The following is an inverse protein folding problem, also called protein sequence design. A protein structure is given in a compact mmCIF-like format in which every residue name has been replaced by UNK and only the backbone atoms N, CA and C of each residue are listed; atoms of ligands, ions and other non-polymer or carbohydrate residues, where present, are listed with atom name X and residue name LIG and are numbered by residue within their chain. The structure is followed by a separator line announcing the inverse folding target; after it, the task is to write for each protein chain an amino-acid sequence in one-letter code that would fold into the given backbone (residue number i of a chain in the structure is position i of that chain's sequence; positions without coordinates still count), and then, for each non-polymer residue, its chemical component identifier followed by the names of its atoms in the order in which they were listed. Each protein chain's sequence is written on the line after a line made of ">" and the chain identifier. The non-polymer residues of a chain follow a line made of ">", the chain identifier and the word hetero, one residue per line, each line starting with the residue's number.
data_IF_716269007323
#
_entry.id   IF_716269007323
#
_cell.length_a   1.000
_cell.length_b   1.000
_cell.length_c   1.000
_cell.angle_alpha   90.00
_cell.angle_beta   90.00
_cell.angle_gamma   90.00
#
_symmetry.space_group_name_H-M   'P 1'
#
loop_
_entity.id
_entity.type
_entity.pdbx_description
1 polymer ?
#
# COMPACT_ATOMS: atom_id res chain seq x y z
N UNK A 1 -70.70 -22.90 62.46
CA UNK A 1 -71.19 -21.94 61.60
C UNK A 1 -70.02 -21.63 61.15
N UNK A 2 -69.55 -21.68 59.52
CA UNK A 2 -68.63 -21.75 58.73
C UNK A 2 -67.78 -20.02 58.61
N UNK A 3 -66.19 -19.83 58.81
CA UNK A 3 -65.95 -18.91 58.12
C UNK A 3 -64.48 -19.07 58.29
N UNK A 4 -63.39 -19.51 57.73
CA UNK A 4 -63.08 -18.70 56.04
C UNK A 4 -61.87 -18.11 55.80
N UNK A 5 -60.76 -18.68 56.21
CA UNK A 5 -59.05 -17.81 55.64
C UNK A 5 -58.94 -17.72 54.48
N UNK A 6 -59.05 -16.89 53.91
CA UNK A 6 -57.96 -16.77 52.38
C UNK A 6 -56.76 -16.44 52.95
N UNK A 7 -56.68 -17.63 52.14
CA UNK A 7 -54.64 -17.26 52.20
C UNK A 7 -54.65 -16.39 50.51
N UNK A 8 -53.82 -15.40 50.94
CA UNK A 8 -53.25 -14.28 50.14
C UNK A 8 -52.14 -14.74 49.15
N UNK A 9 -51.36 -15.36 48.55
CA UNK A 9 -50.29 -15.45 48.08
C UNK A 9 -49.42 -14.54 47.30
N UNK A 10 -48.75 -13.65 47.98
CA UNK A 10 -48.18 -12.35 47.53
C UNK A 10 -46.84 -12.98 46.54
N UNK A 11 -47.12 -13.36 45.26
CA UNK A 11 -45.91 -13.27 44.05
C UNK A 11 -45.09 -11.66 44.19
N UNK A 12 -43.94 -12.10 45.13
CA UNK A 12 -43.05 -11.53 44.95
C UNK A 12 -42.06 -11.06 43.65
N UNK A 13 -42.45 -10.76 42.30
CA UNK A 13 -41.48 -10.46 41.65
C UNK A 13 -40.48 -10.08 42.01
N UNK A 14 -39.87 -10.52 41.80
CA UNK A 14 -38.34 -10.56 41.66
C UNK A 14 -37.87 -9.98 40.82
N UNK A 15 -37.55 -8.56 40.69
CA UNK A 15 -36.79 -7.95 39.75
C UNK A 15 -35.19 -8.22 39.66
N UNK A 16 -34.96 -8.67 38.74
CA UNK A 16 -33.25 -9.49 38.42
C UNK A 16 -32.97 -7.97 37.56
N UNK A 17 -32.13 -7.06 38.70
CA UNK A 17 -31.39 -6.12 37.64
C UNK A 17 -30.77 -6.33 36.31
N UNK A 18 -31.45 -6.36 35.20
CA UNK A 18 -30.50 -6.36 33.96
C UNK A 18 -29.11 -5.35 34.21
N UNK A 19 -28.39 -6.41 34.21
CA UNK A 19 -26.96 -5.18 34.21
C UNK A 19 -26.31 -5.60 32.30
N UNK A 20 -27.07 -4.79 32.15
CA UNK A 20 -26.62 -4.39 30.74
C UNK A 20 -25.02 -4.15 30.67
N UNK A 21 -24.35 -5.01 30.29
CA UNK A 21 -23.08 -4.99 29.40
C UNK A 21 -22.77 -3.79 28.73
N UNK A 22 -22.42 -2.72 29.23
CA UNK A 22 -21.56 -1.63 28.13
C UNK A 22 -20.75 -1.81 26.85
N UNK A 23 -20.95 -3.05 26.03
CA UNK A 23 -19.97 -3.09 25.12
C UNK A 23 -19.96 -2.17 24.39
N UNK A 24 -18.57 -1.39 25.31
CA UNK A 24 -17.90 -0.62 24.72
C UNK A 24 -16.86 -0.71 23.12
N UNK A 25 -17.33 -0.77 21.73
CA UNK A 25 -16.89 -1.01 20.89
C UNK A 25 -15.59 -0.62 21.28
N UNK A 26 -13.68 -1.67 21.11
CA UNK A 26 -13.00 -1.68 20.92
C UNK A 26 -11.79 -0.75 19.89
N UNK A 27 -11.71 0.29 20.06
CA UNK A 27 -10.80 0.69 19.26
C UNK A 27 -9.47 0.64 18.65
N UNK A 28 -8.85 0.83 17.80
CA UNK A 28 -7.38 0.84 17.54
C UNK A 28 -6.62 1.83 18.30
N UNK A 29 -5.03 1.44 19.25
CA UNK A 29 -4.59 2.35 20.22
C UNK A 29 -3.82 3.26 19.16
N UNK A 30 -4.16 4.22 17.95
CA UNK A 30 -3.25 4.65 17.32
C UNK A 30 -2.54 5.65 18.10
N UNK A 31 -1.32 5.51 17.93
CA UNK A 31 -0.07 6.64 18.38
C UNK A 31 0.37 7.78 16.77
N UNK A 32 0.76 8.50 17.50
CA UNK A 32 1.37 10.10 16.70
C UNK A 32 2.20 10.13 17.01
N UNK A 33 3.24 9.77 17.55
CA UNK A 33 4.47 10.00 17.71
C UNK A 33 5.84 8.66 17.46
N UNK A 34 5.84 8.95 16.23
CA UNK A 34 6.98 7.57 15.18
C UNK A 34 8.00 7.76 15.96
N UNK A 35 8.52 8.48 17.27
CA UNK A 35 9.69 8.37 17.69
C UNK A 35 9.29 7.37 19.26
N UNK A 36 8.41 8.03 19.89
CA UNK A 36 7.91 7.33 20.74
C UNK A 36 7.48 5.61 20.85
N UNK A 37 6.53 5.47 19.07
CA UNK A 37 6.56 4.09 18.86
C UNK A 37 7.55 3.41 18.77
N UNK A 38 8.66 3.66 17.67
CA UNK A 38 9.54 3.21 17.33
C UNK A 38 10.41 2.93 18.46
N UNK A 39 10.29 3.29 19.72
CA UNK A 39 11.22 3.16 21.13
C UNK A 39 10.22 1.78 21.56
N UNK A 40 9.14 1.81 21.69
CA UNK A 40 8.37 0.98 22.03
C UNK A 40 8.09 -0.39 21.22
N UNK A 41 8.17 -0.06 20.06
CA UNK A 41 8.33 -1.27 19.16
C UNK A 41 9.50 -2.42 19.44
N UNK A 42 10.54 -1.95 19.69
CA UNK A 42 11.95 -2.00 19.51
C UNK A 42 12.07 -2.77 21.55
N UNK A 43 11.06 -2.07 22.06
CA UNK A 43 10.90 -2.69 23.76
C UNK A 43 10.11 -3.95 24.08
N UNK A 44 9.09 -3.63 23.03
CA UNK A 44 8.03 -4.86 23.12
C UNK A 44 8.28 -6.31 22.13
N UNK A 45 9.42 -5.83 21.04
CA UNK A 45 9.46 -6.68 20.19
C UNK A 45 8.23 -6.92 18.95
N UNK A 46 7.59 -5.50 18.49
CA UNK A 46 6.68 -5.84 18.29
C UNK A 46 7.30 -5.05 16.68
N UNK A 47 6.12 -4.83 15.45
CA UNK A 47 6.57 -4.59 14.73
C UNK A 47 5.33 -3.66 14.47
N UNK A 48 5.37 -2.52 13.83
CA UNK A 48 5.19 -0.90 13.84
C UNK A 48 4.13 -1.24 12.36
N UNK A 49 2.72 -1.15 12.83
CA UNK A 49 1.63 -0.78 11.82
C UNK A 49 1.43 1.00 11.70
N UNK A 50 2.18 1.27 10.72
CA UNK A 50 2.00 2.72 9.71
C UNK A 50 1.10 2.53 8.86
N UNK A 51 -0.12 3.46 9.50
CA UNK A 51 -1.06 4.00 8.72
C UNK A 51 -0.79 5.25 8.37
N UNK A 52 -0.26 6.31 7.10
CA UNK A 52 -0.01 7.09 6.53
C UNK A 52 -1.71 7.62 5.45
N UNK A 53 -1.56 8.82 6.28
CA UNK A 53 -3.33 9.27 5.80
C UNK A 53 -2.97 10.58 5.22
N UNK A 54 -3.83 11.75 5.11
CA UNK A 54 -3.88 13.44 4.92
C UNK A 54 -5.41 13.39 5.17
N UNK A 55 -5.45 14.64 6.25
CA UNK A 55 -6.88 14.98 6.42
C UNK A 55 -7.97 15.31 5.04
N UNK A 56 -7.36 15.63 4.31
CA UNK A 56 -8.06 15.77 3.08
C UNK A 56 -8.16 14.30 2.07
N UNK A 57 -7.52 13.22 2.97
CA UNK A 57 -7.88 11.94 1.85
C UNK A 57 -9.21 10.93 2.16
N UNK A 58 -9.94 11.40 1.63
CA UNK A 58 -11.29 10.88 1.40
C UNK A 58 -11.00 9.30 1.55
N UNK A 59 -10.58 8.27 0.96
CA UNK A 59 -10.32 7.26 0.88
C UNK A 59 -9.90 6.57 2.33
N UNK A 60 -8.94 7.44 3.05
CA UNK A 60 -8.68 7.34 4.40
C UNK A 60 -9.15 7.38 5.33
N UNK A 61 -10.72 8.29 5.03
CA UNK A 61 -11.62 7.83 6.23
C UNK A 61 -12.49 7.59 5.95
N UNK A 62 -12.69 6.55 4.42
CA UNK A 62 -13.66 5.20 4.36
C UNK A 62 -12.61 3.89 4.96
N UNK A 63 -11.91 3.45 4.69
CA UNK A 63 -10.86 2.97 5.13
C UNK A 63 -11.19 2.76 7.09
N UNK A 64 -11.32 4.10 7.45
CA UNK A 64 -11.55 4.38 9.39
C UNK A 64 -12.66 3.99 9.44
N UNK A 65 -13.94 4.45 8.51
CA UNK A 65 -14.94 3.47 8.82
C UNK A 65 -14.87 1.91 8.77
N UNK A 66 -14.83 1.58 7.84
CA UNK A 66 -14.93 0.02 6.97
C UNK A 66 -14.08 -0.71 7.33
N UNK A 67 -12.75 -0.41 7.70
CA UNK A 67 -11.56 -1.40 7.65
C UNK A 67 -11.51 -1.70 9.32
N UNK A 68 -10.48 -0.38 9.73
CA UNK A 68 -10.30 -0.07 10.91
C UNK A 68 -11.52 -0.11 12.37
N UNK A 69 -12.41 -0.25 11.70
CA UNK A 69 -13.72 -0.75 12.73
C UNK A 69 -14.22 -1.91 12.62
N UNK A 70 -13.57 -3.15 11.86
CA UNK A 70 -13.84 -4.03 11.84
C UNK A 70 -13.36 -4.97 13.15
N UNK A 71 -14.09 -5.59 14.05
CA UNK A 71 -13.63 -6.13 15.20
C UNK A 71 -12.53 -7.15 15.02
N UNK A 72 -12.59 -7.83 14.18
CA UNK A 72 -10.98 -8.99 13.90
C UNK A 72 -10.09 -7.82 13.72
N UNK A 73 -10.17 -6.94 12.74
CA UNK A 73 -8.62 -6.10 12.49
C UNK A 73 -8.41 -5.21 13.78
N UNK A 74 -9.22 -4.64 14.35
CA UNK A 74 -9.17 -4.17 15.77
C UNK A 74 -7.91 -5.13 16.46
N UNK A 75 -8.62 -6.19 17.02
CA UNK A 75 -7.91 -6.95 18.35
C UNK A 75 -6.77 -7.53 17.28
N UNK A 76 -6.39 -7.78 16.20
CA UNK A 76 -5.47 -8.07 15.82
C UNK A 76 -4.44 -7.10 15.39
N UNK A 77 -4.78 -5.94 15.33
CA UNK A 77 -3.91 -5.21 15.56
C UNK A 77 -3.08 -4.52 16.92
N UNK A 78 -3.99 -4.58 17.57
CA UNK A 78 -3.91 -4.43 19.08
C UNK A 78 -3.29 -5.30 19.86
N UNK A 79 -2.96 -6.41 19.10
CA UNK A 79 -2.63 -7.93 20.00
C UNK A 79 -0.77 -7.73 19.29
N UNK A 80 -0.80 -7.48 17.89
CA UNK A 80 0.73 -7.65 17.06
C UNK A 80 1.64 -6.56 17.24
N UNK A 81 0.75 -5.23 17.02
CA UNK A 81 1.80 -4.30 16.47
C UNK A 81 1.71 -3.09 17.03
N UNK A 82 2.60 -1.88 17.09
CA UNK A 82 2.54 -0.88 17.62
C UNK A 82 1.75 -0.40 16.43
N UNK A 83 1.00 0.32 16.42
CA UNK A 83 -0.04 0.92 15.98
C UNK A 83 0.29 2.60 15.66
N UNK A 84 0.30 3.04 14.52
CA UNK A 84 0.88 4.39 14.09
C UNK A 84 0.05 5.05 13.33
N UNK A 85 -0.42 6.37 13.60
CA UNK A 85 -1.12 7.47 12.41
C UNK A 85 0.16 8.20 12.17
N UNK A 86 0.67 8.80 10.86
CA UNK A 86 1.36 9.50 10.03
C UNK A 86 0.18 10.59 9.04
N UNK A 87 0.52 11.92 9.65
CA UNK A 87 -0.12 12.52 8.62
C UNK A 87 1.42 12.89 7.42
N UNK A 88 1.02 12.54 6.17
CA UNK A 88 1.86 12.51 5.09
C UNK A 88 1.79 13.96 4.82
N UNK A 89 1.42 15.38 4.79
CA UNK A 89 1.53 16.65 4.47
C UNK A 89 2.67 17.23 5.65
N UNK A 90 2.73 16.38 6.67
CA UNK A 90 3.54 16.88 8.50
C UNK A 90 4.99 15.81 8.40
N UNK A 91 4.53 15.24 7.62
CA UNK A 91 6.10 14.31 7.30
C UNK A 91 6.37 13.69 5.51
N UNK A 92 6.64 14.68 4.92
CA UNK A 92 7.24 14.96 3.75
C UNK A 92 8.00 13.68 3.64
N UNK A 93 9.29 14.10 4.65
CA UNK A 93 10.67 13.17 3.79
C UNK A 93 10.46 12.19 3.92
N UNK A 94 9.64 11.77 5.47
CA UNK A 94 9.52 10.07 5.62
C UNK A 94 8.94 9.37 4.44
N UNK A 95 7.87 10.36 3.79
CA UNK A 95 6.83 9.74 3.10
C UNK A 95 7.82 9.45 1.87
N UNK A 96 8.55 10.46 1.73
CA UNK A 96 9.67 9.88 -0.06
C UNK A 96 10.27 9.29 0.46
N UNK A 97 11.14 9.02 1.94
CA UNK A 97 12.16 7.75 1.88
C UNK A 97 11.55 6.45 2.32
N UNK A 98 10.33 6.12 2.57
CA UNK A 98 9.31 5.05 2.29
C UNK A 98 9.22 4.71 0.82
N UNK A 99 8.92 5.55 -0.48
CA UNK A 99 8.14 5.69 -1.29
C UNK A 99 6.63 5.62 -1.36
N UNK A 100 6.28 6.25 -0.78
CA UNK A 100 4.47 6.41 -0.55
C UNK A 100 4.15 7.38 -1.63
N UNK A 101 3.29 6.63 -2.54
CA UNK A 101 2.85 6.90 -3.94
C UNK A 101 1.57 7.46 -3.57
N UNK A 102 0.68 6.88 -2.83
CA UNK A 102 -0.75 7.53 -3.06
C UNK A 102 -0.98 7.29 -1.24
N UNK A 103 -2.53 7.99 -1.06
CA UNK A 103 -3.07 7.47 0.04
C UNK A 103 -3.98 6.82 0.11
N UNK A 104 -4.66 6.09 1.24
CA UNK A 104 -3.77 6.03 2.02
C UNK A 104 -2.59 4.82 2.24
N UNK A 105 -1.34 4.69 2.51
CA UNK A 105 -0.71 3.88 2.63
C UNK A 105 -0.34 3.21 3.91
N UNK A 106 -0.37 1.79 4.14
CA UNK A 106 -0.10 1.01 5.00
C UNK A 106 0.85 0.55 5.37
N UNK A 107 2.24 1.02 6.02
CA UNK A 107 3.41 0.30 5.96
C UNK A 107 3.62 -0.64 7.47
N UNK A 108 4.37 -1.65 7.23
CA UNK A 108 4.73 -2.65 8.43
C UNK A 108 5.82 -2.60 8.55
N UNK A 109 6.99 -2.35 9.54
CA UNK A 109 8.02 -1.97 9.80
C UNK A 109 8.77 -2.85 10.98
N UNK A 110 9.47 -3.68 11.14
CA UNK A 110 9.91 -4.26 12.64
C UNK A 110 10.84 -3.44 13.39
N UNK A 111 11.14 -3.74 14.09
CA UNK A 111 11.98 -2.88 15.47
C UNK A 111 13.38 -2.72 15.00
N UNK A 112 14.08 -2.96 14.16
CA UNK A 112 15.33 -2.71 13.54
C UNK A 112 14.69 -2.04 12.09
N UNK A 113 14.08 -1.48 12.17
CA UNK A 113 13.33 -0.43 10.82
C UNK A 113 13.52 -1.08 9.18
N UNK A 114 13.51 -2.30 9.08
CA UNK A 114 13.13 -2.98 8.10
C UNK A 114 11.82 -2.96 7.35
N UNK A 115 11.49 -2.79 6.47
CA UNK A 115 10.38 -2.51 5.74
C UNK A 115 10.09 -4.04 5.37
N UNK A 116 8.93 -4.42 5.94
CA UNK A 116 8.46 -6.03 6.16
C UNK A 116 7.39 -5.71 4.49
N UNK A 117 6.35 -4.39 4.88
CA UNK A 117 4.95 -4.65 3.70
C UNK A 117 4.79 -2.95 3.24
N UNK A 118 4.36 -3.01 2.21
CA UNK A 118 3.77 -1.63 2.44
C UNK A 118 2.15 -2.48 0.88
N UNK A 119 1.52 -1.27 1.79
CA UNK A 119 0.07 -1.69 0.95
C UNK A 119 -0.52 0.01 1.02
N UNK A 120 -0.53 -0.19 -0.33
CA UNK A 120 -0.87 1.45 -1.10
C UNK A 120 -2.51 1.19 -1.39
N UNK A 121 -3.25 2.13 -1.17
CA UNK A 121 -4.70 2.48 -1.72
C UNK A 121 -5.63 2.11 -0.03
N UNK A 122 -6.59 2.11 -0.14
CA UNK A 122 -7.93 1.50 0.19
C UNK A 122 -7.62 -0.10 0.62
N UNK A 123 -7.89 -0.97 1.62
CA UNK A 123 -8.14 -2.00 1.72
C UNK A 123 -9.37 -1.95 2.59
N UNK A 124 -9.73 -3.24 2.21
CA UNK A 124 -11.22 -3.93 3.41
C UNK A 124 -11.26 -4.92 4.07
N UNK A 125 -12.37 -4.53 5.15
CA UNK A 125 -11.61 -5.43 6.54
C UNK A 125 -11.12 -7.14 5.69
N UNK A 126 -11.82 -7.74 5.16
CA UNK A 126 -11.30 -9.25 5.24
C UNK A 126 -10.04 -9.37 4.50
N UNK A 127 -9.41 -8.32 3.47
CA UNK A 127 -8.12 -8.47 2.91
C UNK A 127 -7.02 -8.10 3.92
N UNK A 128 -7.70 -6.85 4.73
CA UNK A 128 -6.60 -6.13 5.68
C UNK A 128 -6.37 -7.29 6.90
N UNK A 129 -7.39 -7.91 6.92
CA UNK A 129 -7.20 -9.75 7.98
C UNK A 129 -6.08 -10.96 7.16
N UNK A 130 -6.50 -10.93 5.77
CA UNK A 130 -5.37 -11.46 5.12
C UNK A 130 -3.86 -11.19 5.00
N UNK A 131 -3.95 -9.67 4.87
CA UNK A 131 -1.89 -8.96 4.54
C UNK A 131 -1.69 -9.16 6.18
N UNK A 132 -2.86 -9.34 7.59
CA UNK A 132 -2.08 -9.42 9.20
C UNK A 132 -1.88 -10.59 9.46
N UNK A 133 -2.70 -11.90 8.70
CA UNK A 133 -2.37 -12.58 9.42
C UNK A 133 -0.87 -13.66 9.29
N UNK A 134 -0.11 -13.25 8.46
CA UNK A 134 1.31 -13.60 8.24
C UNK A 134 2.00 -13.35 9.00
N UNK A 135 2.15 -11.99 9.72
CA UNK A 135 2.87 -11.10 10.54
C UNK A 135 2.61 -10.94 11.65
N UNK A 136 2.00 -11.83 12.78
CA UNK A 136 1.81 -11.69 14.09
C UNK A 136 2.71 -12.42 14.63
N UNK A 137 3.31 -13.28 13.74
CA UNK A 137 4.30 -14.88 14.20
C UNK A 137 5.76 -14.65 14.49
N UNK A 138 6.49 -13.44 14.19
CA UNK A 138 7.82 -12.71 13.88
C UNK A 138 8.65 -12.87 15.06
N UNK A 139 8.71 -13.90 15.71
CA UNK A 139 9.87 -14.50 16.73
C UNK A 139 11.04 -14.72 15.49
N UNK A 140 11.59 -13.42 15.71
CA UNK A 140 13.42 -13.07 14.65
C UNK A 140 14.23 -14.15 14.69
N UNK A 141 13.30 -14.60 13.41
CA UNK A 141 14.54 -15.83 12.44
C UNK A 141 14.55 -16.02 10.92
N UNK A 142 14.79 -14.88 10.65
CA UNK A 142 15.38 -14.56 9.27
C UNK A 142 16.82 -13.93 9.57
N UNK A 143 17.68 -14.42 10.39
CA UNK A 143 18.90 -14.30 10.79
C UNK A 143 19.35 -14.72 9.07
N UNK A 144 20.31 -13.80 8.37
CA UNK A 144 20.84 -14.07 7.34
C UNK A 144 21.78 -14.96 7.25
N UNK A 145 22.25 -16.37 6.88
CA UNK A 145 23.21 -16.87 6.99
C UNK A 145 24.71 -16.19 7.04
N UNK A 146 25.49 -16.43 7.98
CA UNK A 146 26.38 -15.72 8.67
C UNK A 146 27.35 -15.38 7.14
N UNK A 147 27.76 -14.36 7.02
CA UNK A 147 28.96 -13.68 5.91
C UNK A 147 30.20 -14.67 6.47
N UNK A 148 30.51 -15.71 6.00
CA UNK A 148 31.94 -16.44 5.81
C UNK A 148 32.48 -15.28 5.10
N UNK A 149 33.70 -14.57 6.03
CA UNK A 149 34.55 -13.50 5.44
C UNK A 149 35.36 -14.40 4.42
N UNK A 150 35.41 -13.85 3.15
CA UNK A 150 36.63 -14.61 2.41
C UNK A 150 37.43 -13.28 1.93
N UNK A 151 38.51 -13.50 2.02
CA UNK A 151 39.39 -12.72 2.22
C UNK A 151 39.78 -11.45 0.65
N UNK A 152 39.88 -10.03 1.56
CA UNK A 152 39.71 -9.10 0.80
C UNK A 152 41.06 -9.26 -0.83
N UNK A 153 40.32 -9.74 -1.62
CA UNK A 153 40.65 -9.92 -3.30
C UNK A 153 40.39 -8.61 -3.99
N UNK A 154 40.97 -7.70 -4.09
CA UNK A 154 41.24 -6.19 -4.71
C UNK A 154 40.34 -5.72 -5.75
N UNK A 155 39.04 -4.53 -5.80
CA UNK A 155 38.27 -4.34 -6.29
C UNK A 155 38.29 -4.47 -7.90
N UNK A 156 37.18 -5.25 -8.70
CA UNK A 156 36.70 -4.82 -9.67
C UNK A 156 35.02 -5.42 -10.25
N UNK A 157 34.89 -3.83 -10.34
CA UNK A 157 33.18 -3.57 -10.50
C UNK A 157 32.36 -4.62 -10.12
N UNK A 158 31.25 -3.19 -8.89
CA UNK A 158 29.89 -3.89 -9.22
C UNK A 158 28.98 -4.07 -10.10
N UNK A 159 28.44 -5.11 -10.36
CA UNK A 159 27.73 -5.32 -10.90
C UNK A 159 26.57 -4.84 -10.34
N UNK A 160 25.69 -3.59 -10.63
CA UNK A 160 24.51 -3.15 -9.94
C UNK A 160 23.26 -3.63 -10.87
N UNK A 161 22.39 -4.63 -9.74
CA UNK A 161 21.45 -4.86 -10.38
C UNK A 161 20.77 -4.36 -11.26
N UNK A 162 20.22 -4.88 -12.29
CA UNK A 162 19.65 -3.79 -13.51
C UNK A 162 18.06 -3.26 -12.55
N UNK A 163 18.00 -2.38 -13.27
CA UNK A 163 17.09 -1.17 -12.65
C UNK A 163 16.23 -1.25 -14.63
N UNK A 164 15.30 -2.02 -13.35
CA UNK A 164 13.86 -2.41 -14.59
C UNK A 164 13.19 -0.95 -14.73
N UNK A 165 13.00 -1.18 -16.41
CA UNK A 165 11.85 -0.05 -16.84
C UNK A 165 10.47 -0.06 -16.04
N UNK A 166 10.07 0.95 -15.84
CA UNK A 166 8.80 1.64 -15.35
C UNK A 166 8.02 0.98 -14.02
N UNK A 167 9.32 0.76 -12.74
CA UNK A 167 8.84 -0.04 -12.06
C UNK A 167 8.20 -1.67 -12.12
N UNK A 168 9.06 -2.24 -13.00
CA UNK A 168 8.60 -3.54 -13.39
C UNK A 168 7.32 -3.56 -13.90
N UNK A 169 6.25 -2.88 -14.28
CA UNK A 169 5.27 -3.54 -14.75
C UNK A 169 5.16 -3.49 -16.07
N UNK A 170 3.96 -4.64 -16.64
CA UNK A 170 4.00 -5.27 -17.38
C UNK A 170 3.34 -4.23 -18.77
N UNK A 171 3.83 -3.21 -19.32
CA UNK A 171 3.22 -3.04 -20.36
C UNK A 171 2.04 -3.44 -21.36
N UNK A 172 2.42 -4.43 -21.79
CA UNK A 172 1.04 -5.58 -22.62
C UNK A 172 0.13 -5.51 -21.75
N UNK A 173 0.63 -6.04 -20.40
CA UNK A 173 -0.72 -6.57 -19.76
C UNK A 173 -2.17 -5.18 -19.47
N UNK A 174 -0.61 -3.65 -19.69
CA UNK A 174 -1.47 -2.36 -18.93
C UNK A 174 -2.35 -2.38 -20.45
N UNK A 175 -1.86 -2.74 -21.44
CA UNK A 175 -2.42 -1.97 -22.55
C UNK A 175 -3.24 -3.06 -22.91
N UNK A 176 -3.25 -4.14 -23.23
CA UNK A 176 -4.00 -4.81 -23.80
C UNK A 176 -5.13 -5.54 -22.85
N UNK A 177 -4.54 -6.00 -21.40
CA UNK A 177 -5.78 -6.80 -20.58
C UNK A 177 -6.44 -5.36 -19.86
N UNK A 178 -5.76 -4.29 -20.09
CA UNK A 178 -6.11 -3.09 -19.19
C UNK A 178 -6.11 -3.32 -17.45
N UNK A 179 -4.81 -4.15 -17.71
CA UNK A 179 -4.50 -4.82 -16.02
C UNK A 179 -3.27 -4.20 -15.92
N UNK A 180 -2.98 -3.66 -14.46
CA UNK A 180 -1.96 -3.41 -13.84
C UNK A 180 -1.27 -4.61 -13.22
N UNK A 181 -0.06 -5.10 -13.88
CA UNK A 181 0.36 -6.30 -13.27
C UNK A 181 1.70 -6.29 -13.42
N UNK A 182 2.67 -6.46 -12.04
CA UNK A 182 3.57 -6.73 -11.62
C UNK A 182 4.88 -7.67 -12.66
N UNK A 183 5.53 -7.84 -13.73
CA UNK A 183 6.34 -8.54 -14.48
C UNK A 183 7.08 -9.27 -13.92
N UNK A 184 7.37 -10.75 -13.83
CA UNK A 184 8.20 -11.84 -13.47
C UNK A 184 9.59 -11.44 -14.29
N UNK A 185 10.29 -11.19 -13.56
CA UNK A 185 12.14 -10.89 -13.92
C UNK A 185 12.21 -12.63 -14.75
N UNK A 186 11.84 -13.43 -14.72
CA UNK A 186 12.09 -14.32 -15.76
C UNK A 186 11.79 -14.20 -16.98
N UNK A 187 11.02 -12.92 -16.96
CA UNK A 187 10.29 -12.83 -18.70
C UNK A 187 10.75 -11.12 -19.12
N UNK A 188 12.01 -11.34 -19.25
CA UNK A 188 12.52 -9.85 -19.85
C UNK A 188 13.22 -9.47 -21.32
N UNK A 189 12.69 -8.02 -21.30
CA UNK A 189 14.09 -7.98 -22.72
C UNK A 189 14.31 -6.65 -22.63
N UNK A 190 15.23 -6.32 -23.25
CA UNK A 190 15.97 -5.37 -23.39
C UNK A 190 15.99 -4.51 -24.29
N UNK A 191 15.34 -3.09 -24.20
CA UNK A 191 14.88 -2.29 -25.03
C UNK A 191 14.84 -0.87 -25.01
N UNK A 192 15.49 0.17 -25.70
CA UNK A 192 15.89 1.31 -25.70
C UNK A 192 16.62 1.84 -24.46
N UNK A 193 18.04 0.69 -24.17
CA UNK A 193 18.45 0.41 -23.43
C UNK A 193 18.07 0.12 -21.81
N UNK A 194 16.68 -0.13 -21.34
CA UNK A 194 16.00 -0.52 -20.65
C UNK A 194 15.78 -2.04 -20.48
N UNK A 195 15.70 -2.23 -19.26
CA UNK A 195 14.88 -3.81 -18.91
C UNK A 195 13.62 -3.76 -18.74
N UNK A 196 13.22 -4.21 -19.09
CA UNK A 196 11.35 -4.55 -19.11
C UNK A 196 11.12 -6.04 -19.02
N UNK A 197 10.09 -5.46 -17.86
CA UNK A 197 9.47 -7.03 -17.59
C UNK A 197 8.24 -7.19 -17.82
N UNK A 198 7.69 -8.70 -17.78
CA UNK A 198 6.57 -9.09 -18.40
C UNK A 198 5.63 -10.13 -17.42
N UNK A 199 4.33 -9.97 -17.49
CA UNK A 199 3.85 -10.65 -16.22
C UNK A 199 3.42 -12.29 -17.00
N UNK A 200 3.75 -12.62 -17.98
CA UNK A 200 3.96 -13.85 -18.76
C UNK A 200 4.61 -14.19 -19.96
N UNK A 201 4.96 -15.32 -20.61
CA UNK A 201 5.68 -15.61 -22.03
C UNK A 201 5.56 -14.98 -23.16
N UNK A 202 3.98 -14.80 -23.25
CA UNK A 202 2.98 -14.61 -24.20
C UNK A 202 3.29 -12.88 -24.20
N UNK A 203 3.06 -12.11 -23.03
CA UNK A 203 2.83 -10.63 -23.11
C UNK A 203 4.45 -10.33 -23.40
N UNK A 204 5.75 -11.35 -23.05
CA UNK A 204 6.91 -10.90 -23.52
C UNK A 204 6.89 -11.35 -25.20
N UNK A 205 6.38 -12.24 -25.91
CA UNK A 205 6.74 -12.21 -27.05
C UNK A 205 5.26 -11.38 -28.02
N UNK A 206 4.65 -11.01 -27.32
CA UNK A 206 3.22 -9.86 -27.97
C UNK A 206 4.81 -8.46 -28.25
N UNK A 207 4.96 -8.09 -26.59
CA UNK A 207 6.03 -7.24 -27.00
C UNK A 207 7.20 -7.30 -28.04
N UNK A 208 8.26 -8.13 -27.64
CA UNK A 208 9.33 -8.41 -28.92
C UNK A 208 8.95 -8.90 -30.26
N UNK A 209 7.62 -8.95 -30.85
CA UNK A 209 6.50 -8.56 -31.74
C UNK A 209 7.05 -7.64 -32.14
N UNK A 210 6.82 -6.88 -31.52
CA UNK A 210 5.90 -5.11 -32.21
C UNK A 210 6.89 -4.12 -30.83
N UNK A 211 7.26 -3.95 -30.38
CA UNK A 211 7.68 -2.91 -29.15
C UNK A 211 7.13 -1.67 -29.15
N UNK A 212 7.25 -0.80 -30.64
CA UNK A 212 6.77 0.23 -30.45
C UNK A 212 5.27 0.39 -30.78
N UNK A 213 4.40 -0.54 -30.58
CA UNK A 213 2.92 -0.82 -30.24
C UNK A 213 3.05 -0.63 -28.66
N UNK A 214 3.60 -1.04 -27.69
CA UNK A 214 3.54 -1.23 -26.72
C UNK A 214 4.41 -0.12 -25.37
N UNK A 215 5.38 0.30 -26.59
CA UNK A 215 6.01 1.67 -25.62
C UNK A 215 5.49 2.98 -25.19
N UNK A 216 5.43 3.49 -24.38
CA UNK A 216 4.62 4.69 -23.65
C UNK A 216 5.21 5.92 -24.45
N UNK A 217 3.61 6.55 -24.81
CA UNK A 217 3.96 7.66 -25.75
C UNK A 217 4.87 8.50 -25.00
N UNK A 218 5.62 9.54 -25.52
CA UNK A 218 6.47 10.88 -24.68
C UNK A 218 7.65 9.88 -24.07
N UNK A 219 7.66 8.92 -24.45
CA UNK A 219 9.00 7.65 -23.99
C UNK A 219 9.12 7.05 -22.71
N UNK A 220 7.46 7.58 -22.26
CA UNK A 220 7.51 7.25 -20.67
C UNK A 220 7.05 8.53 -19.40
N UNK A 221 7.70 9.69 -19.96
CA UNK A 221 7.81 10.70 -20.04
C UNK A 221 6.57 11.75 -19.43
N UNK A 222 5.93 12.49 -18.03
CA UNK A 222 4.83 13.20 -17.92
C UNK A 222 4.39 14.30 -19.36
N UNK A 223 3.67 14.32 -19.53
CA UNK A 223 3.69 15.28 -21.21
C UNK A 223 3.30 16.48 -20.02
N UNK A 224 2.21 16.60 -19.14
CA UNK A 224 1.74 17.57 -18.48
C UNK A 224 2.38 18.66 -17.73
N UNK A 225 3.64 17.90 -16.83
CA UNK A 225 5.26 18.20 -16.67
C UNK A 225 5.97 19.12 -17.65
N UNK A 226 6.09 18.45 -18.73
CA UNK A 226 6.98 18.86 -20.11
C UNK A 226 6.41 19.80 -20.01
N UNK A 227 5.05 20.17 -20.24
CA UNK A 227 4.61 21.52 -20.88
C UNK A 227 4.35 22.87 -19.92
N UNK A 228 3.65 22.12 -19.11
CA UNK A 228 3.36 23.02 -17.83
C UNK A 228 4.38 23.65 -17.21
N UNK A 229 5.27 22.56 -16.79
CA UNK A 229 6.75 23.01 -15.93
C UNK A 229 7.58 22.99 -16.25
N UNK A 230 7.94 22.83 -17.80
CA UNK A 230 8.93 22.48 -18.35
C UNK A 230 10.21 21.49 -17.81
N UNK A 231 9.32 20.64 -17.31
CA UNK A 231 10.32 19.66 -16.59
C UNK A 231 10.18 18.20 -17.24
N UNK A 232 11.10 17.56 -17.79
CA UNK A 232 11.42 15.70 -18.54
C UNK A 232 11.45 14.83 -17.17
N UNK A 233 10.30 15.38 -16.42
CA UNK A 233 10.35 13.70 -15.40
C UNK A 233 9.79 12.60 -16.25
N UNK A 234 10.21 11.61 -15.36
CA UNK A 234 9.27 10.18 -15.58
C UNK A 234 7.76 10.24 -15.42
N UNK A 235 7.24 9.60 -16.00
CA UNK A 235 5.81 9.19 -15.39
C UNK A 235 5.60 8.03 -14.79
N UNK A 236 4.75 7.75 -13.58
CA UNK A 236 4.53 6.84 -13.21
C UNK A 236 3.43 5.97 -13.57
N UNK A 237 3.65 4.58 -14.30
CA UNK A 237 3.05 3.56 -14.25
C UNK A 237 1.51 3.46 -13.55
N UNK A 238 1.27 4.06 -12.47
CA UNK A 238 0.78 3.74 -11.63
C UNK A 238 -0.24 4.68 -11.97
N UNK A 239 0.00 5.97 -12.29
CA UNK A 239 -1.18 7.17 -12.51
C UNK A 239 -1.08 7.26 -13.92
N UNK A 240 -0.35 5.85 -14.75
CA UNK A 240 -0.88 6.22 -16.29
C UNK A 240 -2.51 5.75 -16.59
N UNK A 241 -2.29 5.48 -18.10
CA UNK A 241 -3.82 5.09 -18.72
C UNK A 241 -3.30 4.86 -20.28
N UNK A 242 -4.48 4.31 -20.30
CA UNK A 242 -4.46 4.09 -22.50
C UNK A 242 -5.10 5.09 -22.76
N UNK A 243 -4.44 5.65 -23.85
CA UNK A 243 -4.87 6.99 -24.71
C UNK A 243 -4.73 6.44 -25.80
N UNK A 244 -5.99 6.74 -26.78
CA UNK A 244 -6.07 6.34 -28.15
C UNK A 244 -4.96 5.24 -28.66
N UNK A 245 -5.15 4.25 -27.74
CA UNK A 245 -4.31 2.86 -28.23
C UNK A 245 -2.99 2.94 -27.65
N UNK A 246 -2.50 3.60 -26.66
CA UNK A 246 -1.11 4.33 -26.54
C UNK A 246 -1.15 4.00 -24.47
N UNK A 247 0.02 3.82 -24.41
CA UNK A 247 0.00 3.93 -22.65
C UNK A 247 0.46 5.69 -22.36
N UNK A 248 -0.10 6.47 -21.80
CA UNK A 248 0.57 7.40 -21.34
C UNK A 248 0.62 7.28 -19.80
N UNK A 249 2.03 7.72 -19.44
CA UNK A 249 1.89 7.91 -18.00
C UNK A 249 2.26 9.35 -17.39
N UNK A 250 2.07 10.06 -16.30
CA UNK A 250 1.82 11.06 -15.70
C UNK A 250 2.48 11.46 -14.29
N UNK A 251 2.83 12.11 -13.60
CA UNK A 251 3.19 11.94 -12.59
C UNK A 251 2.69 11.77 -11.36
N UNK A 252 1.75 12.52 -11.60
CA UNK A 252 0.00 12.02 -10.52
C UNK A 252 -0.61 11.83 -11.11
N UNK A 253 -1.83 11.24 -10.63
CA UNK A 253 -3.61 11.46 -10.99
C UNK A 253 -3.98 12.47 -11.37
N UNK A 254 -3.24 13.69 -10.61
CA UNK A 254 -3.57 15.30 -11.15
C UNK A 254 -3.66 15.69 -12.13
N UNK A 255 -2.09 15.31 -12.95
CA UNK A 255 -1.88 15.30 -14.28
C UNK A 255 -2.76 14.60 -14.83
N UNK A 256 -3.22 13.30 -14.84
CA UNK A 256 -3.83 12.69 -15.55
C UNK A 256 -4.68 13.16 -16.02
N UNK A 257 -5.41 13.53 -14.73
CA UNK A 257 -6.99 14.12 -14.99
C UNK A 257 -6.74 15.79 -15.98
N UNK A 258 -5.64 16.49 -15.55
CA UNK A 258 -5.66 17.90 -16.48
C UNK A 258 -6.00 16.89 -17.94
N UNK A 259 -4.28 15.77 -18.52
CA UNK A 259 -4.49 15.83 -19.79
C UNK A 259 -5.61 15.25 -20.09
N UNK A 260 -6.53 14.31 -19.23
CA UNK A 260 -8.12 13.64 -19.84
C UNK A 260 -9.18 14.57 -19.92
N UNK A 261 -9.18 15.39 -19.62
CA UNK A 261 -10.19 16.74 -19.24
C UNK A 261 -9.43 17.70 -20.41
N UNK A 262 -8.49 18.00 -20.66
CA UNK A 262 -8.40 18.83 -22.39
C UNK A 262 -7.21 17.85 -23.09
N UNK A 263 -7.19 16.69 -23.69
CA UNK A 263 -6.13 16.04 -24.67
C UNK A 263 -4.96 16.65 -25.72
N UNK A 264 -6.62 17.45 -26.10
CA UNK A 264 -6.01 18.06 -27.48
C UNK A 264 -4.63 19.22 -27.12
N UNK A 265 -5.02 19.93 -25.96
CA UNK A 265 -3.36 20.79 -25.88
C UNK A 265 -2.21 20.20 -25.46
N UNK A 266 -2.00 18.78 -24.59
CA UNK A 266 -1.14 18.28 -24.69
C UNK A 266 -0.39 17.21 -25.39
N UNK A 267 -1.13 17.18 -26.73
CA UNK A 267 -1.01 16.30 -27.94
C UNK A 267 -0.70 17.34 -28.66
N UNK A 268 -0.52 18.77 -29.06
CA UNK A 268 -0.21 19.21 -29.62
C UNK A 268 1.25 19.17 -30.27
N UNK A 269 2.21 18.99 -31.20
CA UNK A 269 3.28 18.99 -31.65
C UNK A 269 3.64 20.38 -32.06
N UNK A 270 4.47 21.23 -30.87
CA UNK A 270 5.26 22.36 -31.76
C UNK A 270 6.52 21.75 -32.56
#
# INVERSE_FOLDING_TARGET
>A
MRTGHFIIFSLSLLSLPFFGESTYAEEIKWQTDLKQAATQARSEDKAMLIQIGASWCGFCHKMDRETYKDAKVIKHINSCFVPIRVDADENSELVEAIGVAGLPTTVIITPQLKIVKKISGYVAAPEMQGHLSKICLVNHEQAAPPLKQQPIQKMSQKQVAPEFAFKKICLVSMLDDQELVEGDVRYTTEYKSQTVCFASIEHKQKFDAAPENYWPAFEGKCRVSQLERNQSVEGDPYAGGVYRERLVFFTSEAERDKFTSNPGYYLISK
#
